data_IF_574971849004
#
_entry.id   IF_574971849004
#
_cell.length_a   1.000
_cell.length_b   1.000
_cell.length_c   1.000
_cell.angle_alpha   90.00
_cell.angle_beta   90.00
_cell.angle_gamma   90.00
#
_symmetry.space_group_name_H-M   'P 1'
#
loop_
_entity.id
_entity.type
_entity.pdbx_description
1 polymer ?
#
# COMPACT_ATOMS: atom_id res chain seq x y z
N UNK A 1 -36.62 -16.86 -2.68
CA UNK A 1 -36.50 -15.85 -2.11
C UNK A 1 -35.26 -16.76 -0.41
N UNK A 2 -34.32 -17.55 -0.95
CA UNK A 2 -33.67 -18.12 -0.06
C UNK A 2 -32.25 -17.04 0.53
N UNK A 3 -32.62 -16.48 1.64
CA UNK A 3 -31.99 -15.85 2.16
C UNK A 3 -30.58 -17.12 2.94
N UNK A 4 -29.73 -17.29 2.40
CA UNK A 4 -28.87 -18.07 3.02
C UNK A 4 -27.92 -17.16 3.77
N UNK A 5 -28.66 -16.74 4.67
CA UNK A 5 -27.98 -15.96 5.93
C UNK A 5 -26.29 -16.43 5.91
N UNK A 6 -25.33 -15.83 5.58
CA UNK A 6 -23.47 -16.03 5.55
C UNK A 6 -23.85 -15.99 6.98
N UNK A 7 -23.11 -17.55 7.90
CA UNK A 7 -22.66 -16.92 8.83
C UNK A 7 -21.05 -17.21 9.43
N UNK A 8 -20.07 -16.71 9.89
CA UNK A 8 -19.00 -16.63 10.33
C UNK A 8 -18.66 -16.58 11.75
N UNK A 9 -18.12 -17.99 12.09
CA UNK A 9 -17.54 -17.97 13.57
C UNK A 9 -16.36 -17.21 13.53
N UNK A 10 -16.23 -16.31 14.87
CA UNK A 10 -14.91 -15.94 15.22
C UNK A 10 -14.39 -16.29 16.14
N UNK A 11 -14.58 -17.31 16.85
CA UNK A 11 -14.49 -17.92 18.52
C UNK A 11 -14.67 -16.93 19.18
N UNK A 12 -13.57 -17.53 20.24
CA UNK A 12 -13.91 -16.62 21.60
C UNK A 12 -13.50 -15.29 21.59
N UNK A 13 -14.30 -14.10 21.95
CA UNK A 13 -13.76 -12.88 21.70
C UNK A 13 -13.81 -12.07 23.17
N UNK A 14 -13.37 -11.15 23.41
CA UNK A 14 -12.77 -10.41 24.32
C UNK A 14 -13.95 -8.63 23.84
N UNK A 15 -15.10 -8.86 24.79
CA UNK A 15 -15.58 -7.52 24.47
C UNK A 15 -15.99 -6.40 25.86
N UNK A 16 -16.26 -5.29 25.46
CA UNK A 16 -16.12 -4.17 26.26
C UNK A 16 -14.53 -3.07 26.56
N UNK A 17 -15.31 -2.03 26.61
CA UNK A 17 -14.37 -1.70 26.32
C UNK A 17 -13.27 -1.59 27.90
N UNK A 18 -14.17 -1.56 28.60
CA UNK A 18 -13.09 -1.80 30.00
C UNK A 18 -12.28 -2.95 29.54
N UNK A 19 -12.82 -4.20 29.82
CA UNK A 19 -12.14 -5.53 29.49
C UNK A 19 -11.34 -5.71 28.63
N UNK A 20 -11.32 -4.77 27.42
CA UNK A 20 -10.59 -4.54 26.61
C UNK A 20 -9.16 -4.08 26.48
N UNK A 21 -9.34 -2.73 27.51
CA UNK A 21 -8.34 -1.80 27.91
C UNK A 21 -7.42 -3.11 29.27
N UNK A 22 -8.06 -3.65 29.99
CA UNK A 22 -7.49 -4.34 30.80
C UNK A 22 -6.89 -6.30 30.35
N UNK A 23 -6.98 -6.04 29.11
CA UNK A 23 -5.87 -6.96 28.03
C UNK A 23 -4.58 -6.92 28.12
N UNK A 24 -3.75 -8.32 28.70
CA UNK A 24 -2.52 -7.85 29.39
C UNK A 24 -1.90 -7.99 27.51
N UNK A 25 -2.37 -9.08 27.26
CA UNK A 25 -2.06 -9.32 25.40
C UNK A 25 -2.41 -8.48 24.71
N UNK A 26 -1.23 -7.11 24.16
CA UNK A 26 -1.05 -6.42 22.96
C UNK A 26 -1.71 -7.37 21.78
N UNK A 27 -1.15 -8.50 21.47
CA UNK A 27 -1.33 -9.57 20.22
C UNK A 27 -2.41 -9.80 20.17
N UNK A 28 -3.14 -10.59 21.39
CA UNK A 28 -4.30 -10.88 21.11
C UNK A 28 -5.68 -10.31 20.81
N UNK A 29 -5.25 -9.01 21.44
CA UNK A 29 -6.39 -7.76 21.06
C UNK A 29 -5.93 -7.82 19.98
N UNK A 30 -4.79 -7.39 19.14
CA UNK A 30 -4.77 -7.19 17.74
C UNK A 30 -5.43 -8.21 17.32
N UNK A 31 -5.05 -9.61 17.30
CA UNK A 31 -5.63 -10.76 16.36
C UNK A 31 -7.37 -10.80 16.81
N UNK A 32 -7.62 -10.67 17.80
CA UNK A 32 -8.91 -10.72 18.11
C UNK A 32 -10.06 -9.33 16.79
N UNK A 33 -9.27 -8.22 16.77
CA UNK A 33 -9.76 -7.24 16.15
C UNK A 33 -9.57 -7.12 14.44
N UNK A 34 -8.54 -7.98 14.37
CA UNK A 34 -8.58 -8.35 12.78
C UNK A 34 -9.31 -9.22 12.32
N UNK A 35 -9.61 -10.93 12.83
CA UNK A 35 -10.88 -11.52 12.72
C UNK A 35 -11.76 -10.99 12.64
N UNK A 36 -12.46 -10.10 13.71
CA UNK A 36 -13.87 -9.24 13.33
C UNK A 36 -13.77 -8.21 12.24
N UNK A 37 -12.86 -8.02 12.23
CA UNK A 37 -12.85 -6.76 11.14
C UNK A 37 -12.68 -7.55 9.29
N UNK A 38 -12.00 -8.27 9.70
CA UNK A 38 -12.29 -9.28 8.21
C UNK A 38 -13.64 -10.11 7.84
N UNK A 39 -13.88 -10.93 9.11
CA UNK A 39 -15.14 -11.16 9.04
C UNK A 39 -16.48 -10.27 8.33
N UNK A 40 -16.43 -8.91 9.39
CA UNK A 40 -16.78 -7.87 8.82
C UNK A 40 -16.80 -7.40 7.26
N UNK A 41 -15.99 -7.35 6.71
CA UNK A 41 -15.48 -6.96 5.79
C UNK A 41 -16.09 -7.95 4.14
N UNK A 42 -15.39 -9.15 4.84
CA UNK A 42 -15.89 -10.44 4.07
C UNK A 42 -18.11 -10.56 3.77
N UNK A 43 -18.52 -10.85 5.05
CA UNK A 43 -19.82 -10.41 4.77
C UNK A 43 -20.25 -8.81 3.89
N UNK A 44 -20.01 -7.80 4.39
CA UNK A 44 -20.23 -6.48 3.14
C UNK A 44 -19.84 -6.77 2.18
N UNK A 45 -19.13 -7.46 1.60
CA UNK A 45 -18.94 -7.84 0.37
C UNK A 45 -19.69 -8.82 -0.33
N UNK A 46 -20.37 -9.76 0.50
CA UNK A 46 -21.02 -11.03 0.29
C UNK A 46 -22.48 -11.19 0.70
N UNK A 47 -23.01 -9.66 0.00
CA UNK A 47 -24.77 -10.13 0.42
C UNK A 47 -25.22 -9.78 2.08
N UNK A 48 -24.06 -9.43 3.19
CA UNK A 48 -24.44 -9.18 4.16
C UNK A 48 -24.16 -10.45 5.29
N UNK A 49 -24.75 -10.65 6.20
CA UNK A 49 -24.94 -11.93 7.05
C UNK A 49 -24.95 -11.49 8.51
N UNK A 50 -24.39 -12.56 9.74
CA UNK A 50 -24.11 -12.93 11.04
C UNK A 50 -22.53 -13.07 11.54
N UNK A 51 -21.77 -12.22 12.22
CA UNK A 51 -20.89 -12.88 12.74
C UNK A 51 -21.20 -12.96 14.11
N UNK A 52 -20.82 -14.43 14.55
CA UNK A 52 -21.58 -15.14 15.74
C UNK A 52 -19.83 -15.15 16.76
N UNK A 53 -19.86 -14.99 17.70
CA UNK A 53 -18.75 -15.10 19.07
C UNK A 53 -19.47 -16.37 20.12
N UNK A 54 -18.13 -16.98 20.38
CA UNK A 54 -18.84 -17.87 21.54
C UNK A 54 -17.98 -17.37 22.71
N UNK A 55 -18.96 -16.66 23.61
CA UNK A 55 -18.79 -16.07 25.32
C UNK A 55 -18.20 -15.33 25.70
N UNK A 56 -18.08 -14.14 25.81
CA UNK A 56 -18.02 -13.74 27.67
C UNK A 56 -18.87 -12.25 27.58
N UNK A 57 -19.04 -12.46 28.80
CA UNK A 57 -20.32 -10.95 29.24
C UNK A 57 -20.12 -9.53 28.92
N UNK A 58 -20.69 -9.17 28.09
CA UNK A 58 -21.25 -7.57 27.81
C UNK A 58 -21.69 -7.39 28.89
N UNK A 59 -20.66 -6.13 29.69
CA UNK A 59 -21.35 -5.28 30.62
C UNK A 59 -20.78 -3.46 29.66
N UNK A 60 -21.48 -3.11 29.26
CA UNK A 60 -21.56 -1.82 29.14
C UNK A 60 -20.21 -0.88 28.02
N UNK A 61 -20.21 -1.14 26.54
CA UNK A 61 -20.08 -0.39 26.01
C UNK A 61 -20.22 -0.01 24.21
N UNK A 62 -20.62 0.19 23.41
CA UNK A 62 -20.41 0.09 21.88
C UNK A 62 -19.90 1.95 21.65
N UNK A 63 -19.13 1.91 21.01
CA UNK A 63 -18.68 3.50 20.20
C UNK A 63 -19.62 4.07 19.33
N UNK A 64 -20.46 4.88 19.07
CA UNK A 64 -20.92 5.62 18.24
C UNK A 64 -20.04 6.08 16.83
N UNK A 65 -20.45 5.02 15.93
CA UNK A 65 -19.34 5.24 14.87
C UNK A 65 -19.64 4.53 13.92
N UNK A 66 -20.50 3.67 13.34
CA UNK A 66 -20.77 2.80 12.01
C UNK A 66 -21.87 2.25 12.30
N UNK A 67 -23.09 3.31 12.31
CA UNK A 67 -24.57 3.11 12.14
C UNK A 67 -25.55 2.32 11.43
N UNK A 68 -24.58 2.46 10.18
CA UNK A 68 -25.42 2.22 9.09
C UNK A 68 -25.39 0.91 8.58
N UNK A 69 -24.01 -0.37 8.51
CA UNK A 69 -24.47 -1.17 8.18
C UNK A 69 -24.42 -2.35 9.27
N UNK A 70 -24.09 -2.18 10.68
CA UNK A 70 -23.94 -3.19 11.80
C UNK A 70 -24.92 -2.63 12.76
N UNK A 71 -26.11 -4.20 13.03
CA UNK A 71 -26.68 -3.66 14.21
C UNK A 71 -26.25 -5.16 14.99
N UNK A 72 -26.41 -5.09 16.42
CA UNK A 72 -26.10 -6.12 17.48
C UNK A 72 -27.30 -6.56 18.29
N UNK A 73 -26.97 -7.87 18.46
CA UNK A 73 -27.81 -8.64 19.46
C UNK A 73 -26.54 -9.27 20.29
N UNK A 74 -27.77 -9.22 21.79
CA UNK A 74 -26.92 -10.36 22.58
C UNK A 74 -27.78 -11.62 23.08
N UNK A 75 -27.33 -12.75 22.75
CA UNK A 75 -28.74 -13.59 23.27
C UNK A 75 -27.76 -14.90 23.85
N UNK A 76 -27.97 -14.81 24.93
CA UNK A 76 -27.27 -15.54 26.07
C UNK A 76 -25.94 -15.24 26.37
N UNK A 77 -24.97 -15.85 26.37
CA UNK A 77 -23.74 -15.85 26.22
C UNK A 77 -23.44 -15.74 24.69
N UNK A 78 -23.66 -15.73 23.63
CA UNK A 78 -23.24 -15.03 21.93
C UNK A 78 -23.40 -13.64 22.13
N UNK A 79 -22.79 -13.11 21.07
CA UNK A 79 -23.04 -11.30 20.59
C UNK A 79 -22.78 -12.33 18.85
N UNK A 80 -23.84 -11.84 18.63
CA UNK A 80 -24.26 -11.03 17.11
C UNK A 80 -24.06 -9.93 16.56
N UNK A 81 -23.60 -9.96 15.68
CA UNK A 81 -23.34 -8.91 15.18
C UNK A 81 -23.60 -9.17 13.59
N UNK A 82 -24.68 -8.58 12.89
CA UNK A 82 -25.54 -8.37 11.53
C UNK A 82 -24.58 -7.44 11.15
N UNK A 83 -24.06 -7.81 9.66
CA UNK A 83 -23.93 -6.68 8.96
C UNK A 83 -25.11 -7.14 7.72
N UNK A 84 -25.25 -5.67 6.87
CA UNK A 84 -25.98 -5.54 5.95
C UNK A 84 -24.97 -5.59 4.88
N UNK A 85 -25.54 -5.96 3.99
CA UNK A 85 -25.04 -5.80 2.34
C UNK A 85 -24.58 -4.42 2.06
N UNK A 86 -22.67 -4.25 1.73
CA UNK A 86 -22.58 -3.13 1.14
C UNK A 86 -22.96 -2.72 -0.18
N UNK A 87 -23.55 -1.35 -0.07
CA UNK A 87 -24.05 -0.58 -1.50
C UNK A 87 -23.70 0.55 -1.83
N UNK A 88 -23.86 0.99 -2.65
CA UNK A 88 -22.97 2.45 -3.17
C UNK A 88 -24.29 3.45 -2.01
N UNK A 89 -25.69 3.18 -1.99
CA UNK A 89 -26.12 3.84 -1.23
C UNK A 89 -25.94 4.31 0.47
N UNK A 90 -25.38 3.30 0.82
CA UNK A 90 -24.57 3.47 2.14
C UNK A 90 -22.98 3.69 2.23
N UNK A 91 -22.29 3.87 1.13
CA UNK A 91 -21.27 4.50 1.42
C UNK A 91 -21.19 6.32 1.07
N UNK A 92 -21.88 6.51 0.28
CA UNK A 92 -22.40 7.86 -0.70
C UNK A 92 -21.29 7.98 -1.48
N UNK A 93 -20.34 7.08 -1.93
CA UNK A 93 -19.55 7.12 -2.53
C UNK A 93 -19.58 5.72 -3.59
N UNK A 94 -19.36 6.11 -4.95
CA UNK A 94 -19.13 4.77 -6.03
C UNK A 94 -18.39 3.59 -5.67
N UNK A 95 -18.29 3.15 -4.42
CA UNK A 95 -17.55 2.17 -4.30
C UNK A 95 -18.55 0.83 -4.30
N UNK A 96 -17.54 -0.21 -5.08
CA UNK A 96 -18.48 -1.50 -4.87
C UNK A 96 -18.33 -2.71 -4.38
N UNK A 97 -16.89 -2.21 -3.81
CA UNK A 97 -16.61 -3.23 -2.40
C UNK A 97 -15.68 -2.56 -1.52
N UNK A 98 -16.05 -2.83 -0.19
CA UNK A 98 -15.18 -2.77 1.07
C UNK A 98 -13.85 -3.12 1.18
N UNK A 99 -13.28 -1.92 1.64
CA UNK A 99 -11.64 -2.78 1.74
C UNK A 99 -11.23 -1.73 2.97
N UNK A 100 -10.10 -2.19 3.90
CA UNK A 100 -9.32 -1.78 5.05
C UNK A 100 -8.46 -0.72 4.22
N UNK A 101 -7.87 -1.13 3.44
CA UNK A 101 -6.03 -0.98 2.66
C UNK A 101 -6.39 -1.52 1.29
N UNK A 102 -6.16 -0.52 0.48
CA UNK A 102 -6.17 -0.56 -1.32
C UNK A 102 -4.80 -1.30 -1.36
N UNK A 103 -3.58 -0.80 -0.39
CA UNK A 103 -2.09 -1.25 -0.66
C UNK A 103 -1.83 -0.74 -1.75
N UNK A 104 -2.39 0.47 -2.35
CA UNK A 104 -1.89 1.24 -3.74
C UNK A 104 -1.56 2.43 -3.26
N UNK A 105 -0.51 2.87 -3.00
CA UNK A 105 0.56 3.99 -2.73
C UNK A 105 0.76 4.51 -3.89
N UNK A 106 0.73 6.26 -3.49
CA UNK A 106 1.18 7.49 -4.20
C UNK A 106 2.34 8.45 -3.60
N UNK A 107 3.05 9.13 -4.06
CA UNK A 107 3.56 10.08 -4.08
C UNK A 107 2.64 11.29 -3.41
N UNK A 108 2.53 11.75 -2.51
CA UNK A 108 1.59 13.49 -2.36
C UNK A 108 3.16 13.95 -1.39
N UNK A 109 4.00 14.59 -2.27
CA UNK A 109 4.91 16.02 -1.93
C UNK A 109 6.13 14.43 -1.50
N UNK A 110 6.01 15.20 -0.30
CA UNK A 110 7.02 14.52 -0.01
C UNK A 110 6.82 13.25 1.50
N UNK A 111 5.22 12.75 1.13
CA UNK A 111 4.77 11.98 1.58
C UNK A 111 4.44 11.07 1.23
N UNK A 112 4.55 9.70 0.95
CA UNK A 112 3.94 7.80 0.36
C UNK A 112 2.50 7.47 1.00
N UNK A 113 1.39 7.97 0.60
CA UNK A 113 0.20 7.35 1.41
C UNK A 113 -0.40 6.32 1.07
N UNK A 114 -0.55 5.86 1.51
CA UNK A 114 -1.35 4.45 1.24
C UNK A 114 -3.08 5.04 0.74
N UNK A 115 -3.38 5.00 -0.49
CA UNK A 115 -4.86 5.29 -1.34
C UNK A 115 -6.02 4.74 -0.24
N UNK A 116 -6.92 5.55 -0.35
CA UNK A 116 -8.60 5.02 0.70
C UNK A 116 -9.10 4.51 -0.85
N UNK A 117 -10.26 3.76 -0.39
CA UNK A 117 -10.78 3.22 -1.61
C UNK A 117 -10.79 3.99 -2.67
N UNK A 118 -11.51 5.39 -2.33
CA UNK A 118 -12.20 6.04 -3.30
C UNK A 118 -10.71 6.94 -4.38
N UNK A 119 -9.81 7.16 -3.53
CA UNK A 119 -8.51 7.63 -4.26
C UNK A 119 -7.81 6.63 -5.21
N UNK A 120 -7.94 5.14 -4.50
CA UNK A 120 -7.47 4.03 -6.04
C UNK A 120 -8.36 3.92 -6.38
N UNK A 121 -9.88 4.26 -6.82
CA UNK A 121 -10.86 3.70 -7.59
C UNK A 121 -10.03 4.84 -8.48
N UNK A 122 -10.45 6.64 -8.46
CA UNK A 122 -10.08 7.18 -9.13
C UNK A 122 -8.24 7.02 -10.09
N UNK A 123 -7.59 6.80 -9.56
CA UNK A 123 -6.34 6.22 -9.82
C UNK A 123 -6.66 5.04 -11.05
N UNK A 124 -7.38 4.09 -10.22
CA UNK A 124 -7.79 2.54 -11.43
C UNK A 124 -8.66 3.23 -12.66
N UNK A 125 -9.39 4.29 -12.54
CA UNK A 125 -10.24 4.77 -13.86
C UNK A 125 -9.34 6.19 -14.85
N UNK A 126 -8.28 6.63 -13.83
CA UNK A 126 -7.34 7.16 -14.42
C UNK A 126 -6.63 6.44 -15.36
N UNK A 127 -5.57 5.84 -14.95
CA UNK A 127 -4.79 4.30 -15.50
C UNK A 127 -5.81 3.63 -16.35
N UNK A 128 -6.42 3.21 -16.67
CA UNK A 128 -7.45 2.68 -17.81
C UNK A 128 -8.11 3.60 -18.70
N UNK A 129 -8.77 4.62 -18.62
CA UNK A 129 -8.59 5.87 -19.59
C UNK A 129 -7.36 6.10 -20.39
N UNK A 130 -6.04 5.90 -19.74
CA UNK A 130 -5.15 5.98 -20.50
C UNK A 130 -4.22 4.92 -21.56
N UNK A 131 -4.58 3.68 -20.63
CA UNK A 131 -4.44 2.33 -21.07
C UNK A 131 -5.65 2.49 -22.82
N UNK A 132 -6.64 2.84 -22.71
CA UNK A 132 -7.67 3.00 -23.43
C UNK A 132 -7.44 4.05 -24.53
N UNK A 133 -7.09 5.28 -24.38
CA UNK A 133 -6.70 6.57 -25.56
C UNK A 133 -5.17 6.06 -26.30
N UNK A 134 -4.56 4.95 -25.82
CA UNK A 134 -3.32 4.70 -26.34
C UNK A 134 -2.16 5.62 -25.94
N UNK A 135 -1.48 5.93 -26.09
CA UNK A 135 0.04 6.95 -26.09
C UNK A 135 -0.46 7.94 -26.29
N UNK A 136 -1.71 8.84 -26.35
CA UNK A 136 -1.77 10.17 -26.45
C UNK A 136 -0.57 10.88 -25.51
N UNK A 137 0.01 11.76 -25.54
CA UNK A 137 0.83 13.21 -25.27
C UNK A 137 0.24 13.23 -23.98
N UNK A 138 0.98 13.17 -22.73
CA UNK A 138 1.15 13.32 -21.43
C UNK A 138 0.71 14.87 -21.41
N UNK A 139 -0.89 14.52 -20.99
CA UNK A 139 -2.02 15.98 -21.12
C UNK A 139 -1.37 15.89 -19.37
N UNK A 140 -0.05 16.45 -18.91
CA UNK A 140 -0.11 17.29 -17.96
C UNK A 140 -1.16 17.07 -17.06
N UNK A 141 -1.28 16.86 -15.73
CA UNK A 141 -2.15 16.52 -15.24
C UNK A 141 -3.02 17.82 -14.88
N UNK A 142 -4.38 18.00 -15.03
CA UNK A 142 -5.28 18.98 -14.99
C UNK A 142 -5.11 19.24 -12.83
N UNK A 143 -4.43 19.54 -12.42
CA UNK A 143 -3.84 20.31 -11.32
C UNK A 143 -4.97 21.22 -10.85
N UNK A 144 -5.46 21.31 -10.27
CA UNK A 144 -6.60 22.37 -9.33
C UNK A 144 -5.32 23.73 -9.77
N UNK A 145 -5.18 24.66 -10.21
CA UNK A 145 -4.56 25.73 -10.31
C UNK A 145 -3.02 25.87 -8.96
N UNK A 146 -2.11 24.80 -9.75
CA UNK A 146 -1.06 24.51 -9.08
C UNK A 146 -0.08 25.81 -9.40
N UNK A 147 1.00 26.53 -8.76
CA UNK A 147 1.03 27.58 -9.05
C UNK A 147 2.86 27.47 -9.97
N UNK A 148 2.84 27.99 -10.80
CA UNK A 148 4.14 27.66 -12.12
C UNK A 148 5.07 27.31 -10.97
N UNK A 149 5.87 28.42 -9.97
CA UNK A 149 6.76 28.16 -9.41
C UNK A 149 6.97 26.75 -9.22
N UNK A 150 5.73 26.68 -8.39
CA UNK A 150 6.01 24.35 -7.39
C UNK A 150 6.48 23.50 -8.69
N UNK A 151 5.67 24.02 -10.32
CA UNK A 151 5.80 23.22 -11.00
C UNK A 151 8.05 22.88 -11.24
N UNK A 152 8.12 24.34 -11.38
CA UNK A 152 9.94 24.25 -11.47
C UNK A 152 10.64 24.04 -10.36
N UNK A 153 9.48 24.00 -9.21
CA UNK A 153 11.00 23.52 -7.90
C UNK A 153 11.32 22.03 -8.02
N UNK A 154 9.80 21.26 -8.37
CA UNK A 154 9.88 20.11 -8.29
C UNK A 154 10.42 19.42 -9.85
N UNK A 155 10.53 20.23 -10.49
CA UNK A 155 11.52 19.29 -11.82
C UNK A 155 13.22 20.04 -11.49
N UNK A 156 13.42 20.73 -10.91
CA UNK A 156 15.10 21.04 -10.05
C UNK A 156 14.90 20.32 -9.41
N UNK A 157 14.70 19.66 -8.14
CA UNK A 157 14.40 18.37 -7.47
C UNK A 157 14.90 17.24 -8.10
N UNK A 158 13.92 17.11 -9.56
CA UNK A 158 14.26 16.03 -9.93
C UNK A 158 15.67 15.77 -10.94
N UNK A 159 15.84 16.85 -11.41
CA UNK A 159 17.29 17.11 -11.82
C UNK A 159 18.47 16.72 -10.87
N UNK A 160 18.50 17.45 -9.86
CA UNK A 160 19.37 17.76 -8.63
C UNK A 160 19.51 15.90 -8.43
N UNK A 161 18.29 15.13 -8.60
CA UNK A 161 18.63 13.59 -8.12
C UNK A 161 19.08 12.60 -9.13
N UNK A 162 18.90 13.27 -10.65
CA UNK A 162 18.95 12.61 -11.59
C UNK A 162 21.11 12.90 -11.64
N UNK A 163 21.21 14.26 -11.51
CA UNK A 163 22.85 14.52 -11.63
C UNK A 163 23.55 13.44 -10.42
N UNK A 164 22.93 13.58 -9.33
CA UNK A 164 23.31 12.39 -8.35
C UNK A 164 23.61 11.16 -8.64
N UNK A 165 22.63 10.26 -9.50
CA UNK A 165 22.34 9.20 -10.10
C UNK A 165 23.52 9.51 -10.92
N UNK A 166 24.35 10.17 -11.49
CA UNK A 166 25.23 9.84 -12.67
C UNK A 166 26.55 10.11 -12.04
N UNK A 167 26.72 10.68 -10.61
CA UNK A 167 28.02 10.15 -9.90
C UNK A 167 28.77 8.89 -9.78
N UNK A 168 29.86 8.60 -9.64
CA UNK A 168 29.99 7.36 -8.99
C UNK A 168 30.34 7.30 -7.40
N UNK A 169 30.75 8.66 -7.56
CA UNK A 169 31.52 8.38 -5.67
C UNK A 169 31.04 9.25 -4.89
N UNK A 170 30.79 9.81 -3.54
CA UNK A 170 30.40 11.00 -2.83
C UNK A 170 31.23 10.29 -1.41
N UNK A 171 31.47 11.50 -0.73
CA UNK A 171 32.27 12.15 0.38
C UNK A 171 31.77 11.65 1.71
N UNK A 172 31.65 11.09 2.69
CA UNK A 172 30.97 11.37 4.06
C UNK A 172 30.98 12.10 4.69
N UNK A 173 29.80 12.82 5.13
CA UNK A 173 29.01 14.29 5.40
C UNK A 173 28.91 15.21 4.43
N UNK A 174 29.60 14.72 3.43
CA UNK A 174 29.08 15.59 2.03
C UNK A 174 27.60 15.99 2.00
N UNK A 175 27.53 17.40 2.21
CA UNK A 175 25.81 17.90 2.60
C UNK A 175 25.55 17.95 0.45
N UNK A 176 24.35 17.36 0.55
CA UNK A 176 23.94 17.43 -0.90
C UNK A 176 22.97 18.61 -1.20
N UNK A 177 22.75 18.89 -2.45
CA UNK A 177 21.39 19.76 -2.81
C UNK A 177 20.15 19.22 -3.14
N UNK A 178 20.19 18.04 -3.16
CA UNK A 178 18.97 17.05 -2.82
C UNK A 178 18.10 17.02 -1.58
N UNK A 179 16.72 17.30 -2.46
CA UNK A 179 15.84 17.71 -1.05
C UNK A 179 14.54 16.53 -1.57
N UNK A 180 13.67 15.89 -0.27
CA UNK A 180 12.70 15.09 -0.97
C UNK A 180 11.92 16.09 -1.16
N UNK A 181 11.05 15.17 -2.37
CA UNK A 181 10.06 16.01 -3.45
C UNK A 181 8.51 14.58 -3.68
N UNK A 182 7.60 15.48 -4.59
CA UNK A 182 7.25 14.05 -5.33
C UNK A 182 7.93 12.76 -5.80
N UNK A 183 9.08 13.59 -6.72
CA UNK A 183 10.27 12.80 -7.03
C UNK A 183 11.52 11.69 -6.26
N UNK A 184 11.81 12.52 -5.10
CA UNK A 184 12.90 12.15 -4.63
C UNK A 184 12.33 11.64 -3.13
N UNK A 185 12.85 10.57 -2.59
CA UNK A 185 12.66 10.54 -1.05
C UNK A 185 14.10 9.72 -0.64
N UNK A 186 14.34 10.32 0.70
CA UNK A 186 15.84 10.23 1.27
C UNK A 186 15.57 9.25 2.49
N UNK A 187 16.55 8.28 2.76
CA UNK A 187 16.47 7.73 3.58
C UNK A 187 17.57 7.21 4.38
N UNK A 188 17.97 7.32 5.43
CA UNK A 188 19.11 7.17 6.06
C UNK A 188 18.74 5.84 7.12
N UNK A 189 19.85 4.76 6.81
CA UNK A 189 19.86 3.57 7.93
C UNK A 189 20.95 3.47 8.65
N UNK A 190 20.86 3.96 9.78
CA UNK A 190 21.78 3.91 11.06
C UNK A 190 22.06 2.34 11.92
N UNK A 191 21.04 1.70 11.47
CA UNK A 191 20.91 -0.13 12.09
C UNK A 191 21.35 -0.95 11.23
N UNK A 192 21.68 -2.18 12.12
CA UNK A 192 22.58 -3.24 11.57
C UNK A 192 21.59 -4.24 10.34
N UNK A 193 20.17 -3.93 10.17
CA UNK A 193 19.59 -4.78 9.88
C UNK A 193 19.30 -3.84 8.68
N UNK A 194 20.02 -3.68 7.95
CA UNK A 194 19.64 -2.58 6.74
C UNK A 194 18.56 -3.38 5.52
N UNK A 195 19.05 -5.00 5.18
CA UNK A 195 18.38 -5.63 4.20
C UNK A 195 16.57 -6.19 4.58
N UNK A 196 16.63 -6.26 5.88
CA UNK A 196 15.30 -6.40 6.47
C UNK A 196 14.60 -4.90 6.36
N UNK A 197 14.91 -3.82 6.79
CA UNK A 197 14.43 -3.19 6.36
C UNK A 197 13.80 -2.00 5.15
N UNK A 198 14.87 -2.53 4.42
CA UNK A 198 14.48 -2.32 2.48
C UNK A 198 13.70 -3.18 2.03
N UNK A 199 13.80 -4.84 3.02
CA UNK A 199 12.61 -5.52 2.22
C UNK A 199 10.81 -4.96 3.28
N UNK A 200 10.80 -4.50 4.21
CA UNK A 200 9.67 -4.02 4.08
C UNK A 200 9.26 -2.75 3.94
N UNK A 201 10.02 -1.66 3.82
CA UNK A 201 9.68 0.01 3.15
C UNK A 201 10.07 0.08 1.27
N UNK A 202 10.73 -0.75 0.84
CA UNK A 202 10.98 -0.81 -0.57
C UNK A 202 9.59 -0.92 -1.59
N UNK A 203 8.54 -1.61 -0.87
CA UNK A 203 7.17 -2.27 -1.74
C UNK A 203 6.70 -1.01 -1.68
N UNK A 204 6.92 -0.12 -0.06
CA UNK A 204 5.47 1.18 -0.20
C UNK A 204 6.46 1.99 -1.40
N UNK A 205 7.55 2.67 -1.60
CA UNK A 205 8.16 3.55 -2.21
C UNK A 205 8.12 3.20 -3.95
N UNK A 206 8.28 1.76 -4.14
CA UNK A 206 8.22 1.37 -5.62
C UNK A 206 6.65 1.37 -6.16
N UNK A 207 5.69 1.21 -5.10
CA UNK A 207 4.20 1.43 -5.38
C UNK A 207 3.80 3.44 -5.71
N UNK A 208 4.62 3.86 -4.98
CA UNK A 208 4.36 4.93 -4.67
C UNK A 208 4.96 5.78 -6.14
N UNK A 209 6.37 5.59 -5.97
CA UNK A 209 6.60 6.26 -7.76
C UNK A 209 5.95 5.77 -8.92
N UNK A 210 5.84 4.18 -8.80
CA UNK A 210 5.59 3.72 -10.39
C UNK A 210 4.14 3.94 -10.77
N UNK A 211 3.62 4.24 -9.58
CA UNK A 211 1.37 4.65 -9.40
C UNK A 211 1.80 6.13 -10.12
N UNK A 212 2.52 7.23 -9.46
CA UNK A 212 3.12 8.63 -9.58
C UNK A 212 3.97 8.80 -11.42
N UNK A 213 4.42 9.35 -11.35
CA UNK A 213 5.54 9.45 -12.79
C UNK A 213 6.92 9.14 -12.95
N UNK A 214 7.17 8.34 -11.80
CA UNK A 214 8.28 8.04 -10.78
C UNK A 214 9.12 8.60 -10.36
N UNK A 215 10.10 8.30 -10.32
CA UNK A 215 11.31 8.92 -8.95
C UNK A 215 12.52 8.40 -8.65
N UNK A 216 13.40 9.21 -7.43
CA UNK A 216 14.10 8.23 -6.79
C UNK A 216 14.39 8.03 -5.34
N UNK A 217 14.94 7.02 -4.90
CA UNK A 217 14.65 6.65 -3.83
C UNK A 217 16.22 6.57 -3.05
N UNK A 218 16.83 7.21 -2.64
CA UNK A 218 18.22 7.75 -2.10
C UNK A 218 18.42 7.11 -0.85
N UNK A 219 19.15 5.70 -0.59
CA UNK A 219 19.43 5.27 0.92
C UNK A 219 20.94 5.20 0.84
N UNK A 220 21.00 6.23 2.63
CA UNK A 220 22.25 6.29 3.08
C UNK A 220 22.20 7.76 3.06
N UNK A 221 21.22 8.70 3.02
CA UNK A 221 21.20 10.29 2.72
C UNK A 221 20.33 10.60 4.31
N UNK A 222 21.06 11.46 5.25
CA UNK A 222 19.79 11.89 5.94
C UNK A 222 19.00 12.78 5.29
N UNK A 223 17.93 12.70 5.52
CA UNK A 223 16.90 14.14 5.21
C UNK A 223 16.79 15.17 5.58
N UNK A 224 17.32 15.27 7.23
CA UNK A 224 17.15 16.67 7.81
C UNK A 224 18.17 17.46 7.48
N UNK A 225 19.96 16.48 7.64
CA UNK A 225 20.82 17.51 7.16
C UNK A 225 21.41 17.45 5.89
N UNK A 226 20.71 16.89 4.96
CA UNK A 226 21.15 16.50 3.80
C UNK A 226 22.71 15.74 3.54
N UNK A 227 22.89 15.42 4.80
CA UNK A 227 24.57 14.59 4.90
C UNK A 227 24.44 13.28 4.48
N UNK A 228 25.80 12.92 3.58
CA UNK A 228 25.81 11.54 2.99
C UNK A 228 26.34 10.60 4.80
N UNK A 229 25.73 9.60 5.04
CA UNK A 229 25.86 8.75 5.90
C UNK A 229 26.13 7.29 5.08
N UNK A 230 25.88 6.85 4.16
CA UNK A 230 26.07 5.41 2.88
C UNK A 230 25.49 4.75 4.49
N UNK A 231 25.64 3.45 4.08
CA UNK A 231 25.42 2.11 4.41
C UNK A 231 27.18 1.66 5.00
N UNK A 232 27.44 1.49 5.76
CA UNK A 232 28.71 0.65 5.92
C UNK A 232 29.45 -0.81 5.56
N UNK A 233 30.01 -0.44 5.10
CA UNK A 233 31.21 -1.61 3.97
C UNK A 233 30.68 -2.94 4.61
N UNK A 234 31.15 -3.02 6.08
CA UNK A 234 30.99 -4.02 6.99
C UNK A 234 29.61 -4.77 6.80
N UNK A 235 28.33 -3.84 6.81
CA UNK A 235 27.17 -3.92 7.16
C UNK A 235 26.67 -4.66 5.63
N UNK A 236 26.87 -4.23 5.13
CA UNK A 236 26.58 -4.50 3.62
C UNK A 236 27.08 -4.73 2.52
N UNK A 237 26.75 -5.88 1.84
CA UNK A 237 27.35 -6.12 0.78
C UNK A 237 26.45 -5.63 -0.38
N UNK A 238 27.03 -4.35 -1.51
CA UNK A 238 26.42 -4.15 -2.52
C UNK A 238 25.67 -5.34 -3.33
N UNK A 239 26.35 -6.52 -3.92
CA UNK A 239 25.42 -7.19 -5.00
C UNK A 239 24.53 -8.08 -4.57
N UNK A 240 24.09 -8.49 -2.90
CA UNK A 240 23.41 -9.14 -2.59
C UNK A 240 22.48 -7.77 -2.61
N UNK A 241 22.74 -6.61 -1.72
CA UNK A 241 21.45 -5.24 -2.16
C UNK A 241 21.01 -4.96 -3.20
N UNK A 242 21.73 -5.12 -4.56
CA UNK A 242 20.93 -5.13 -5.80
C UNK A 242 20.21 -5.89 -6.47
N UNK A 243 20.01 -7.43 -5.36
CA UNK A 243 19.66 -8.52 -5.95
C UNK A 243 18.27 -8.67 -5.22
N UNK A 244 18.39 -7.72 -3.73
CA UNK A 244 17.09 -7.98 -3.10
C UNK A 244 16.14 -7.25 -3.48
N UNK A 245 16.97 -6.46 -3.59
CA UNK A 245 15.88 -4.44 -4.30
C UNK A 245 15.40 -5.48 -5.42
N UNK A 246 16.09 -6.14 -6.82
CA UNK A 246 15.60 -6.90 -7.66
C UNK A 246 14.22 -7.91 -7.46
N UNK A 247 14.33 -8.61 -6.52
CA UNK A 247 13.62 -9.54 -5.68
C UNK A 247 12.60 -8.82 -5.75
N UNK A 248 12.87 -8.05 -4.77
CA UNK A 248 11.64 -7.43 -4.07
C UNK A 248 10.70 -6.40 -5.28
N UNK A 249 11.14 -5.99 -6.03
CA UNK A 249 10.24 -4.93 -7.35
C UNK A 249 9.33 -6.35 -8.15
N UNK A 250 10.21 -7.16 -8.07
CA UNK A 250 10.03 -8.31 -9.35
C UNK A 250 8.65 -9.29 -8.90
N UNK A 251 7.91 -9.10 -7.19
CA UNK A 251 7.28 -10.11 -6.71
C UNK A 251 6.04 -8.46 -6.24
N UNK A 252 6.21 -7.90 -6.98
CA UNK A 252 5.09 -6.83 -6.44
C UNK A 252 4.10 -7.01 -7.23
N UNK A 253 2.64 -7.17 -6.67
CA UNK A 253 1.57 -7.38 -7.43
C UNK A 253 1.45 -6.35 -8.42
N UNK A 254 0.91 -6.41 -9.74
CA UNK A 254 0.75 -5.08 -11.20
C UNK A 254 -0.49 -5.70 -11.28
N UNK A 255 -1.43 -4.83 -11.88
CA UNK A 255 -2.52 -5.06 -12.73
C UNK A 255 -2.31 -4.27 -14.03
N UNK A 256 -2.25 -4.50 -14.79
CA UNK A 256 -2.60 -4.38 -16.38
C UNK A 256 -3.97 -3.90 -16.97
N UNK A 257 -3.63 -2.39 -17.61
CA UNK A 257 -4.96 -2.32 -18.42
C UNK A 257 -4.61 -2.11 -19.69
N UNK A 258 -3.58 -2.03 -19.84
CA UNK A 258 -2.55 -2.10 -21.19
C UNK A 258 -2.55 -3.76 -22.00
N UNK A 259 -2.07 -3.62 -23.28
CA UNK A 259 -1.59 -5.43 -23.41
C UNK A 259 -0.20 -5.60 -23.69
N UNK A 260 0.52 -5.13 -23.74
CA UNK A 260 1.95 -4.76 -23.61
C UNK A 260 2.44 -5.61 -21.97
N UNK A 261 1.76 -5.56 -21.28
CA UNK A 261 2.16 -6.23 -19.65
C UNK A 261 3.54 -6.18 -19.66
N UNK A 262 3.72 -4.89 -19.51
CA UNK A 262 5.64 -4.70 -19.61
C UNK A 262 5.85 -5.23 -17.92
N UNK A 263 6.98 -5.22 -17.39
CA UNK A 263 7.31 -5.21 -16.08
C UNK A 263 7.70 -4.22 -15.49
N UNK A 264 8.05 -4.03 -14.18
CA UNK A 264 8.00 -2.35 -13.50
C UNK A 264 9.48 -1.67 -13.62
N UNK A 265 9.75 -0.74 -14.38
CA UNK A 265 11.03 -0.46 -15.01
C UNK A 265 11.58 0.56 -13.52
N UNK A 266 13.11 -0.25 -13.19
CA UNK A 266 13.83 0.17 -12.03
C UNK A 266 15.50 0.51 -12.79
N UNK A 267 16.17 1.10 -12.32
CA UNK A 267 17.16 1.01 -12.25
C UNK A 267 17.99 1.05 -10.75
N UNK A 268 18.77 0.10 -10.26
CA UNK A 268 19.50 0.49 -9.15
C UNK A 268 20.87 0.75 -9.28
N UNK A 269 21.84 2.24 -8.48
CA UNK A 269 23.01 2.39 -8.69
C UNK A 269 23.59 2.09 -7.46
N UNK A 270 25.21 2.29 -7.06
CA UNK A 270 25.66 2.29 -6.12
C UNK A 270 26.46 2.90 -5.99
N UNK A 271 26.91 4.06 -5.08
CA UNK A 271 27.71 4.98 -5.35
C UNK A 271 28.94 4.73 -3.86
N UNK A 272 30.38 4.52 -4.35
CA UNK A 272 30.84 4.49 -3.22
C UNK A 272 31.21 5.63 -2.18
N UNK A 273 31.20 5.79 -0.87
CA UNK A 273 31.69 6.84 -0.09
C UNK A 273 32.20 6.71 0.97
N UNK A 274 33.63 7.79 0.45
CA UNK A 274 34.90 7.66 0.92
C UNK A 274 34.90 8.92 2.11
N UNK A 275 35.93 8.36 3.10
CA UNK A 275 36.02 9.29 4.46
C UNK A 275 37.43 9.14 4.39
N UNK A 276 38.21 9.87 4.25
CA UNK A 276 39.42 10.46 4.18
C UNK A 276 40.33 9.40 3.67
N UNK A 277 39.95 9.27 2.21
CA UNK A 277 40.28 8.75 0.93
C UNK A 277 40.40 6.98 1.18
N UNK A 278 39.75 6.44 1.94
CA UNK A 278 38.95 5.32 2.45
C UNK A 278 37.40 4.83 1.76
N UNK A 279 37.13 3.75 1.63
CA UNK A 279 35.88 2.92 1.01
C UNK A 279 35.72 3.10 2.23
N UNK A 280 34.46 3.56 3.20
CA UNK A 280 33.35 3.84 4.16
C UNK A 280 32.17 2.84 3.80
N UNK A 281 31.63 2.96 2.90
CA UNK A 281 30.42 2.37 2.53
C UNK A 281 29.94 2.79 1.17
N UNK A 282 28.12 2.93 1.31
CA UNK A 282 27.74 2.58 0.16
C UNK A 282 26.59 3.71 -0.01
N UNK A 283 25.99 4.62 -0.92
CA UNK A 283 24.81 5.05 -0.98
C UNK A 283 24.19 4.17 -2.32
N UNK A 284 22.89 3.62 -1.63
CA UNK A 284 22.07 2.96 -2.31
C UNK A 284 21.18 4.17 -3.89
N UNK A 285 21.23 4.85 -4.66
CA UNK A 285 20.19 4.77 -5.34
C UNK A 285 18.90 3.86 -6.28
N UNK A 286 18.00 3.61 -6.11
CA UNK A 286 16.83 3.56 -6.88
C UNK A 286 15.91 4.10 -7.72
N UNK A 287 16.24 4.34 -8.96
CA UNK A 287 15.62 5.09 -9.67
C UNK A 287 14.10 4.22 -10.03
N UNK A 288 13.08 4.53 -10.52
CA UNK A 288 11.77 4.39 -10.30
C UNK A 288 11.19 5.12 -11.56
N UNK A 289 11.01 4.27 -12.66
CA UNK A 289 10.26 4.94 -13.95
C UNK A 289 8.97 5.16 -13.65
N UNK A 290 8.15 5.61 -14.41
CA UNK A 290 6.50 5.66 -14.45
C UNK A 290 6.27 4.57 -14.94
N UNK A 291 5.16 4.17 -14.24
CA UNK A 291 3.90 2.49 -14.53
C UNK A 291 3.16 3.01 -15.38
N UNK A 292 2.65 2.84 -16.30
CA UNK A 292 1.31 2.82 -17.38
C UNK A 292 0.59 2.10 -16.90
N UNK A 293 0.52 1.31 -15.75
CA UNK A 293 -0.99 0.76 -15.10
C UNK A 293 -0.49 1.00 -13.70
N UNK A 294 -1.15 -0.28 -12.35
CA UNK A 294 -1.24 -0.12 -11.26
C UNK A 294 0.16 -1.46 -10.88
N UNK A 295 0.61 -0.74 -10.03
CA UNK A 295 1.45 -1.71 -9.00
C UNK A 295 1.12 -1.38 -7.36
N UNK A 296 1.14 -2.47 -6.48
CA UNK A 296 0.54 -2.54 -5.20
C UNK A 296 1.44 -3.29 -4.04
N UNK A 297 1.77 -2.46 -2.97
CA UNK A 297 2.81 -3.12 -2.01
C UNK A 297 2.12 -4.80 -1.78
N UNK A 298 1.35 -5.19 -1.55
CA UNK A 298 0.73 -6.33 -1.32
C UNK A 298 -0.28 -6.30 -2.24
N UNK A 299 -1.16 -7.94 -1.64
CA UNK A 299 -3.02 -7.86 -2.28
C UNK A 299 -3.69 -6.97 -1.43
N UNK A 300 -4.69 -6.40 -1.74
CA UNK A 300 -5.44 -5.37 -0.83
C UNK A 300 -6.15 -5.83 0.45
N UNK A 301 -5.96 -5.27 1.45
CA UNK A 301 -7.15 -5.73 2.35
C UNK A 301 -8.72 -5.74 1.97
N UNK A 302 -8.72 -6.67 1.51
CA UNK A 302 -10.38 -6.60 1.26
C UNK A 302 -10.75 -8.29 1.40
N UNK A 303 -11.67 -8.90 1.58
CA UNK A 303 -12.31 -9.91 1.71
C UNK A 303 -13.51 -10.09 1.80
N UNK A 304 -13.99 -11.84 1.23
CA UNK A 304 -15.63 -12.43 0.99
C UNK A 304 -15.43 -13.30 0.96
N UNK A 305 -16.43 -13.76 1.26
CA UNK A 305 -17.02 -15.16 1.68
C UNK A 305 -17.11 -15.79 0.13
N UNK A 306 -15.96 -17.16 0.21
CA UNK A 306 -15.99 -17.71 -0.72
C UNK A 306 -16.23 -19.27 0.10
N UNK A 307 -17.11 -20.49 -0.28
CA UNK A 307 -17.60 -21.51 0.34
C UNK A 307 -16.80 -21.83 1.43
N UNK A 308 -17.88 -20.57 2.17
CA UNK A 308 -18.22 -20.93 3.74
C UNK A 308 -17.01 -20.44 4.54
N UNK A 309 -15.89 -19.57 3.87
CA UNK A 309 -14.90 -19.27 4.30
C UNK A 309 -14.35 -18.05 4.38
N UNK A 310 -13.96 -17.23 5.19
CA UNK A 310 -13.62 -15.55 4.76
C UNK A 310 -12.10 -15.87 3.96
N UNK A 311 -12.12 -15.06 2.75
CA UNK A 311 -10.47 -15.16 2.18
C UNK A 311 -10.41 -13.84 1.50
N UNK A 312 -9.15 -13.71 1.63
CA UNK A 312 -8.66 -12.20 1.07
C UNK A 312 -8.86 -12.01 -0.34
N UNK A 313 -8.93 -10.84 -1.17
CA UNK A 313 -9.33 -10.77 -2.48
C UNK A 313 -7.66 -10.68 -3.06
N UNK A 314 -7.46 -11.24 -4.33
CA UNK A 314 -6.51 -10.82 -4.91
C UNK A 314 -6.31 -9.27 -5.64
N UNK A 315 -5.31 -8.99 -5.70
CA UNK A 315 -5.33 -7.73 -6.43
C UNK A 315 -6.07 -7.64 -7.94
N UNK A 316 -6.15 -8.60 -8.69
CA UNK A 316 -6.87 -8.91 -9.91
C UNK A 316 -8.17 -8.70 -9.63
N UNK A 317 -8.87 -9.75 -8.76
CA UNK A 317 -10.26 -9.69 -8.46
C UNK A 317 -10.56 -8.62 -7.65
N UNK A 318 -9.98 -7.96 -6.99
CA UNK A 318 -10.26 -6.66 -6.35
C UNK A 318 -10.63 -5.46 -7.35
N UNK A 319 -9.80 -5.30 -8.68
CA UNK A 319 -9.44 -4.30 -9.67
C UNK A 319 -10.85 -4.52 -10.18
N UNK A 320 -11.32 -5.43 -10.76
CA UNK A 320 -12.19 -6.16 -11.65
C UNK A 320 -13.49 -5.58 -10.79
N UNK A 321 -13.82 -6.33 -9.21
CA UNK A 321 -15.13 -5.68 -8.70
C UNK A 321 -15.15 -3.91 -8.64
N UNK A 322 -14.17 -3.77 -8.22
CA UNK A 322 -14.14 -2.00 -8.31
C UNK A 322 -14.38 -1.31 -9.62
N UNK A 323 -13.85 -1.76 -10.30
CA UNK A 323 -14.05 -0.93 -12.12
C UNK A 323 -15.33 -1.83 -12.60
N UNK A 324 -16.27 -2.64 -12.10
CA UNK A 324 -17.01 -3.00 -12.72
C UNK A 324 -16.88 -3.93 -13.96
N UNK A 325 -15.37 -4.54 -14.15
CA UNK A 325 -15.41 -5.54 -15.84
C UNK A 325 -15.71 -7.10 -15.22
N UNK A 326 -16.27 -7.25 -15.98
CA UNK A 326 -16.78 -8.44 -15.83
C UNK A 326 -15.48 -9.47 -16.27
N UNK A 327 -15.37 -10.09 -15.30
CA UNK A 327 -14.66 -11.82 -15.32
C UNK A 327 -15.41 -12.20 -16.47
N UNK A 328 -15.07 -12.56 -17.43
CA UNK A 328 -15.46 -13.56 -18.29
C UNK A 328 -15.25 -14.73 -17.66
N UNK A 329 -16.47 -15.36 -17.45
CA UNK A 329 -16.40 -16.81 -17.44
C UNK A 329 -16.00 -17.53 -18.30
N UNK A 330 -14.61 -18.10 -17.49
CA UNK A 330 -14.15 -19.20 -18.08
C UNK A 330 -15.21 -20.47 -17.51
N UNK A 331 -15.97 -20.97 -18.21
CA UNK A 331 -16.89 -21.94 -18.06
C UNK A 331 -15.81 -23.36 -18.33
N UNK A 332 -15.47 -23.59 -16.98
CA UNK A 332 -14.67 -25.52 -16.92
C UNK A 332 -16.06 -25.65 -17.15
N UNK A 333 -15.62 -26.51 -18.93
CA UNK A 333 -16.49 -27.29 -18.98
C UNK A 333 -15.32 -28.65 -18.74
N UNK A 334 -15.69 -29.58 -18.24
CA UNK A 334 -15.42 -30.85 -18.35
C UNK A 334 -15.71 -31.45 -17.26
#
# INVERSE_FOLDING_TARGET
CNLQDSFVHVGRMTFGEESRKKMASSYLKRMENAKIIQATCALLNSGGGVIKDLETSFQKLLPSGSQKCLDYMQQGHNLLIFVKSWSPDVSSLPLRICSLHSNLYQRAVTSTVNLSASSALELLREKQSRAQRGRSRVKEWSSQKVPYGYIQEEEDRRVSASELFQKDSLLYKEKLNVTESTHVELKRFTTRKIVPRIKEMLPHYVSAFANTLGGYLIIGVDDKSKEVFGCQREKVNPDLLKKEIESCVENLPTFHFCCEKPKVHFTTKILNVYQNDVLYGYVCVVHMGPFCCVVFTEAPDSWIMRDNSVTRLTAEHWVAVMLDIQSGKAEEKS
#
